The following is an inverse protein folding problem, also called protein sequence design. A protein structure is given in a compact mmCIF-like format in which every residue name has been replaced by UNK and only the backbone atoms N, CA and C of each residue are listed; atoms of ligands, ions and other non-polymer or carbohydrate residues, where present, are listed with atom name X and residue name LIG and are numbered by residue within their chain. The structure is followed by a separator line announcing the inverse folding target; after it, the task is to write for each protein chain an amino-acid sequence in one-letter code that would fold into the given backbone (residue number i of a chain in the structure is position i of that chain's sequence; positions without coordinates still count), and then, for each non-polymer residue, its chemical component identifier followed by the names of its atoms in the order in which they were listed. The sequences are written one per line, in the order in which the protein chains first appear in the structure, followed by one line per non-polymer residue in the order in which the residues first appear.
data_IF_220682458214
#
_entry.id   IF_220682458214
#
_cell.length_a   1.000
_cell.length_b   1.000
_cell.length_c   1.000
_cell.angle_alpha   90.00
_cell.angle_beta   90.00
_cell.angle_gamma   90.00
#
_symmetry.space_group_name_H-M   'P 1'
#
loop_
_entity.id
_entity.type
_entity.pdbx_description
1 polymer ?
#
# COMPACT_ATOMS: atom_id res chain seq x y z
N UNK A 1 21.73 -59.85 -38.93
CA UNK A 1 22.45 -58.74 -39.05
C UNK A 1 21.91 -57.39 -38.73
N UNK A 2 22.22 -56.42 -37.85
CA UNK A 2 21.85 -54.91 -38.28
C UNK A 2 20.90 -54.32 -38.82
N UNK A 3 20.38 -53.54 -37.77
CA UNK A 3 20.25 -52.39 -37.00
C UNK A 3 20.90 -51.02 -37.60
N UNK A 4 20.07 -50.05 -38.02
CA UNK A 4 20.19 -48.88 -38.67
C UNK A 4 19.63 -47.82 -38.67
N UNK A 5 19.08 -47.05 -37.90
CA UNK A 5 18.05 -46.01 -37.68
C UNK A 5 18.65 -44.66 -37.84
N UNK A 6 18.56 -43.88 -38.60
CA UNK A 6 18.56 -42.52 -38.81
C UNK A 6 17.81 -41.12 -39.06
N UNK A 7 17.71 -40.85 -37.87
CA UNK A 7 16.38 -39.34 -37.50
C UNK A 7 17.58 -38.52 -38.44
N UNK A 8 16.77 -37.50 -39.88
CA UNK A 8 16.60 -36.07 -39.74
C UNK A 8 16.06 -35.73 -40.15
N UNK A 9 15.70 -34.56 -38.96
CA UNK A 9 15.05 -33.37 -39.02
C UNK A 9 16.55 -32.61 -39.18
N UNK A 10 16.58 -30.86 -39.85
CA UNK A 10 16.16 -30.12 -39.87
C UNK A 10 15.18 -29.37 -40.90
N UNK A 11 13.90 -28.42 -41.00
CA UNK A 11 13.88 -27.06 -41.58
C UNK A 11 12.56 -26.61 -40.89
N UNK A 12 13.21 -25.93 -40.18
CA UNK A 12 12.19 -24.69 -38.99
C UNK A 12 12.52 -23.34 -40.41
N UNK A 13 12.38 -23.40 -41.00
CA UNK A 13 12.08 -22.00 -42.10
C UNK A 13 11.37 -21.28 -41.24
N UNK A 14 11.46 -20.10 -40.27
CA UNK A 14 10.22 -19.61 -39.56
C UNK A 14 11.07 -18.73 -38.79
N UNK A 15 11.96 -18.74 -38.14
CA UNK A 15 12.80 -17.35 -37.23
C UNK A 15 13.60 -16.22 -37.81
N UNK A 16 13.88 -16.46 -39.13
CA UNK A 16 14.40 -15.31 -39.55
C UNK A 16 14.02 -14.32 -39.87
N UNK A 17 13.21 -13.34 -39.23
CA UNK A 17 12.09 -12.00 -39.36
C UNK A 17 13.08 -11.44 -37.67
N UNK A 18 13.38 -11.68 -36.71
CA UNK A 18 14.00 -11.36 -36.01
C UNK A 18 15.57 -11.14 -35.36
N UNK A 19 16.47 -11.19 -36.38
CA UNK A 19 17.70 -11.04 -36.59
C UNK A 19 17.79 -9.10 -37.57
N UNK A 20 17.32 -8.08 -36.81
CA UNK A 20 17.50 -6.86 -37.00
C UNK A 20 18.64 -6.61 -35.73
N UNK A 21 19.85 -6.58 -36.00
CA UNK A 21 20.11 -5.90 -35.81
C UNK A 21 20.51 -5.12 -34.15
N UNK A 22 20.19 -6.15 -33.06
CA UNK A 22 20.95 -5.66 -31.70
C UNK A 22 21.96 -5.00 -31.53
N UNK A 23 22.27 -3.69 -31.72
CA UNK A 23 23.02 -2.52 -31.10
C UNK A 23 23.23 -3.43 -29.71
N UNK A 24 24.53 -3.29 -29.46
CA UNK A 24 25.19 -3.29 -28.12
C UNK A 24 24.55 -2.58 -27.12
N UNK A 25 23.11 -3.08 -26.49
CA UNK A 25 22.91 -2.55 -25.92
C UNK A 25 23.26 -2.48 -24.14
N UNK A 26 23.11 -1.08 -23.48
CA UNK A 26 23.86 -1.04 -22.09
C UNK A 26 22.71 -1.88 -21.58
N UNK A 27 23.31 -1.93 -20.01
CA UNK A 27 22.97 -2.65 -19.11
C UNK A 27 21.70 -1.95 -18.69
N UNK A 28 21.54 -0.73 -18.61
CA UNK A 28 20.51 0.29 -18.48
C UNK A 28 19.24 0.53 -19.44
N UNK A 29 19.83 0.28 -20.79
CA UNK A 29 18.88 0.08 -21.85
C UNK A 29 18.32 -1.14 -21.60
N UNK A 30 19.00 -2.19 -21.34
CA UNK A 30 18.38 -3.47 -21.07
C UNK A 30 16.98 -3.25 -19.66
N UNK A 31 17.39 -2.77 -18.93
CA UNK A 31 16.79 -2.58 -17.84
C UNK A 31 15.19 -2.25 -17.67
N UNK A 32 16.02 -0.59 -18.55
CA UNK A 32 14.35 -0.02 -19.32
C UNK A 32 13.47 -0.70 -20.15
N UNK A 33 14.25 -1.38 -21.40
CA UNK A 33 13.27 -2.50 -21.81
C UNK A 33 12.65 -3.46 -21.55
N UNK A 34 13.23 -4.03 -20.76
CA UNK A 34 12.37 -5.43 -19.88
C UNK A 34 11.62 -4.79 -18.96
N UNK A 35 11.28 -3.61 -18.23
CA UNK A 35 10.53 -3.19 -17.23
C UNK A 35 9.41 -2.53 -18.43
N UNK A 36 9.75 -2.06 -19.78
CA UNK A 36 8.54 -1.67 -20.34
C UNK A 36 7.98 -3.10 -21.08
N UNK A 37 8.45 -3.89 -21.58
CA UNK A 37 8.25 -5.30 -22.01
C UNK A 37 7.32 -5.94 -20.66
N UNK A 38 7.98 -5.90 -19.83
CA UNK A 38 6.97 -6.30 -18.13
C UNK A 38 6.20 -5.38 -18.09
N UNK A 39 5.81 -4.35 -18.31
CA UNK A 39 4.67 -3.55 -18.40
C UNK A 39 3.60 -3.82 -19.33
N UNK A 40 4.08 -4.14 -20.41
CA UNK A 40 3.34 -4.50 -21.56
C UNK A 40 3.03 -5.95 -21.57
N UNK A 41 3.38 -6.89 -21.36
CA UNK A 41 2.96 -8.16 -20.64
C UNK A 41 1.91 -8.48 -19.00
N UNK A 42 2.62 -7.37 -18.58
CA UNK A 42 1.27 -7.32 -17.21
C UNK A 42 0.02 -6.56 -17.92
N UNK A 43 0.23 -5.61 -18.66
CA UNK A 43 -1.15 -4.69 -18.82
C UNK A 43 -1.93 -5.66 -19.42
N UNK A 44 -1.87 -7.05 -20.20
CA UNK A 44 -2.83 -8.32 -20.49
C UNK A 44 -2.96 -8.98 -19.37
N UNK A 45 -2.41 -9.32 -18.44
CA UNK A 45 -2.40 -9.84 -16.78
C UNK A 45 -3.50 -8.61 -16.00
N UNK A 46 -3.35 -7.33 -16.28
CA UNK A 46 -3.83 -6.06 -15.36
C UNK A 46 -5.65 -5.91 -15.95
N UNK A 47 -6.23 -6.82 -15.01
CA UNK A 47 -7.85 -6.81 -15.95
C UNK A 47 -8.41 -6.17 -17.05
N UNK A 48 -9.51 -6.64 -18.24
CA UNK A 48 -9.99 -6.10 -18.59
C UNK A 48 -11.06 -4.94 -17.87
N UNK A 49 -11.35 -3.50 -18.77
CA UNK A 49 -12.39 -2.77 -18.56
C UNK A 49 -13.80 -3.04 -17.76
N UNK A 50 -13.62 -3.30 -16.38
CA UNK A 50 -14.36 -3.49 -15.42
C UNK A 50 -13.85 -4.44 -14.37
N UNK A 51 -13.11 -5.11 -14.92
CA UNK A 51 -12.38 -6.09 -13.46
C UNK A 51 -11.86 -4.64 -12.19
N UNK A 52 -11.69 -5.42 -11.30
CA UNK A 52 -11.04 -4.46 -10.20
C UNK A 52 -9.49 -4.47 -10.62
N UNK A 53 -9.13 -2.49 -10.23
CA UNK A 53 -7.88 -2.47 -10.46
C UNK A 53 -7.16 -2.37 -9.13
N UNK A 54 -5.68 -2.17 -8.91
CA UNK A 54 -5.23 -2.43 -7.63
C UNK A 54 -4.14 -3.05 -6.93
N UNK A 55 -3.67 -3.89 -8.37
CA UNK A 55 -2.15 -4.59 -8.29
C UNK A 55 -1.08 -3.38 -8.54
N UNK A 56 -0.27 -3.41 -7.14
CA UNK A 56 1.39 -2.82 -6.63
C UNK A 56 2.28 -3.70 -7.12
N UNK A 57 2.90 -3.56 -7.77
CA UNK A 57 4.28 -4.14 -7.80
C UNK A 57 5.42 -3.05 -6.57
N UNK A 58 5.96 -4.05 -6.07
CA UNK A 58 6.69 -3.69 -4.75
C UNK A 58 8.00 -4.06 -5.16
N UNK A 59 9.05 -2.96 -5.09
CA UNK A 59 10.56 -3.23 -5.08
C UNK A 59 11.53 -3.31 -3.74
N UNK A 60 12.05 -4.15 -3.49
CA UNK A 60 12.32 -4.05 -2.27
C UNK A 60 14.11 -4.37 -2.22
N UNK A 61 15.20 -4.01 -1.82
CA UNK A 61 16.27 -4.20 -1.65
C UNK A 61 16.69 -5.64 -2.37
N UNK A 62 18.08 -6.02 -2.87
CA UNK A 62 18.41 -6.98 -3.31
C UNK A 62 18.65 -8.32 -2.57
N UNK A 63 19.31 -8.07 -1.18
CA UNK A 63 19.17 -9.07 -0.21
C UNK A 63 17.48 -9.81 0.39
N UNK A 64 16.97 -9.19 -0.05
CA UNK A 64 15.47 -9.70 0.51
C UNK A 64 14.93 -10.77 -0.25
N UNK A 65 14.67 -11.69 0.41
CA UNK A 65 14.48 -13.52 -0.50
C UNK A 65 13.25 -13.12 -1.30
N UNK A 66 12.86 -12.41 -1.42
CA UNK A 66 11.90 -11.73 -2.79
C UNK A 66 11.51 -9.78 -3.04
N UNK A 67 12.99 -9.66 -3.64
CA UNK A 67 13.08 -8.51 -3.85
C UNK A 67 11.74 -7.29 -5.04
N UNK A 68 11.11 -8.83 -5.30
CA UNK A 68 9.69 -8.30 -6.03
C UNK A 68 8.38 -8.49 -5.85
N UNK A 69 7.41 -8.34 -5.37
CA UNK A 69 6.50 -8.54 -4.80
C UNK A 69 5.04 -8.11 -5.58
N UNK A 70 4.01 -8.42 -5.14
CA UNK A 70 2.56 -8.13 -5.95
C UNK A 70 1.92 -7.79 -4.58
N UNK A 71 0.96 -6.81 -4.57
CA UNK A 71 -0.01 -6.89 -3.60
C UNK A 71 -1.34 -6.61 -4.35
N UNK A 72 -2.86 -6.59 -4.22
CA UNK A 72 -3.83 -6.12 -4.76
C UNK A 72 -4.55 -5.21 -3.45
N UNK A 73 -3.40 -4.52 -2.64
CA UNK A 73 -3.73 -3.50 -1.04
C UNK A 73 -3.95 -2.00 -1.58
N UNK A 74 -3.16 -2.16 -3.04
CA UNK A 74 -2.96 -1.01 -3.54
C UNK A 74 -4.51 0.12 -3.34
N UNK A 75 -4.86 0.50 -2.23
CA UNK A 75 -5.36 2.04 -2.06
C UNK A 75 -6.58 2.04 -2.74
N UNK A 76 -8.00 1.07 -2.12
CA UNK A 76 -8.90 1.72 -2.59
C UNK A 76 -10.46 1.18 -1.20
N UNK A 77 -9.67 0.25 -0.54
CA UNK A 77 -10.62 -0.48 0.44
C UNK A 77 -10.52 0.78 1.58
N UNK A 78 -11.67 1.32 2.12
CA UNK A 78 -12.06 1.55 2.92
C UNK A 78 -11.81 0.93 4.16
N UNK A 79 -10.96 1.81 4.97
CA UNK A 79 -10.70 1.07 6.10
C UNK A 79 -11.08 2.41 7.40
N UNK A 80 -12.81 1.57 8.28
CA UNK A 80 -12.71 2.55 9.51
C UNK A 80 -11.70 3.55 10.54
N UNK A 81 -10.80 2.58 10.34
CA UNK A 81 -10.04 3.26 11.44
C UNK A 81 -8.64 4.25 11.02
N UNK A 82 -8.76 3.60 9.56
CA UNK A 82 -7.72 4.75 8.71
C UNK A 82 -8.17 5.70 8.30
N UNK A 83 -9.16 5.46 7.90
CA UNK A 83 -10.16 6.94 7.75
C UNK A 83 -10.32 8.00 8.36
N UNK A 84 -10.63 7.24 9.76
CA UNK A 84 -11.12 8.11 11.12
C UNK A 84 -9.45 8.53 11.51
N UNK A 85 -8.34 7.99 11.62
CA UNK A 85 -7.20 8.71 11.97
C UNK A 85 -6.97 9.95 10.97
N UNK A 86 -6.57 9.52 8.98
CA UNK A 86 -6.94 10.60 8.65
C UNK A 86 -8.00 11.96 9.01
N UNK A 87 -8.86 11.53 9.54
CA UNK A 87 -9.90 12.79 9.53
C UNK A 87 -9.41 13.20 11.06
N UNK A 88 -8.85 12.58 11.51
CA UNK A 88 -8.50 13.44 12.68
C UNK A 88 -7.11 14.30 12.75
N UNK A 89 -5.88 14.06 11.93
CA UNK A 89 -4.72 14.69 11.30
C UNK A 89 -5.11 15.48 10.57
N UNK A 90 -6.26 15.31 9.56
CA UNK A 90 -6.45 16.74 8.78
C UNK A 90 -7.26 17.52 9.65
N UNK A 91 -7.72 17.38 10.62
CA UNK A 91 -8.56 18.45 11.41
C UNK A 91 -7.95 18.80 12.29
N UNK A 92 -6.81 18.33 12.77
CA UNK A 92 -5.57 18.85 13.80
C UNK A 92 -5.06 19.73 13.19
N UNK A 93 -4.87 19.36 12.43
CA UNK A 93 -4.01 20.41 10.75
C UNK A 93 -4.51 21.57 10.76
N UNK A 94 -6.19 21.57 11.04
CA UNK A 94 -6.76 22.71 10.89
C UNK A 94 -6.96 23.85 11.71
N UNK A 95 -7.29 22.55 13.33
CA UNK A 95 -6.86 23.12 14.60
C UNK A 95 -5.60 23.82 14.71
N UNK A 96 -4.44 23.74 14.17
CA UNK A 96 -2.87 23.83 14.22
C UNK A 96 -2.77 25.50 13.58
N UNK A 97 -3.64 25.34 12.48
CA UNK A 97 -3.70 26.64 11.79
C UNK A 97 -4.21 28.04 12.61
N UNK A 98 -5.13 27.78 13.95
CA UNK A 98 -6.09 28.45 13.61
C UNK A 98 -4.90 29.50 15.26
N UNK A 99 -4.97 30.90 14.82
CA UNK A 99 -4.16 31.90 15.43
C UNK A 99 -4.34 32.14 17.14
N UNK A 100 -3.39 31.93 18.00
CA UNK A 100 -3.50 31.86 19.07
C UNK A 100 -4.39 33.03 20.31
N UNK A 101 -4.50 33.83 19.40
CA UNK A 101 -5.52 35.04 19.72
C UNK A 101 -6.81 34.60 20.03
N UNK A 102 -7.13 33.58 19.12
CA UNK A 102 -8.78 33.40 19.33
C UNK A 102 -9.02 32.48 20.46
N UNK A 103 -7.73 31.94 21.20
CA UNK A 103 -8.17 31.13 22.24
C UNK A 103 -7.96 32.14 23.54
N UNK A 104 -9.79 32.95 23.55
CA UNK A 104 -10.07 34.28 24.33
C UNK A 104 -10.42 33.07 26.20
N UNK A 105 -10.94 31.85 25.90
CA UNK A 105 -11.21 31.50 27.11
C UNK A 105 -11.32 30.12 26.87
N UNK A 106 -11.35 28.84 27.45
CA UNK A 106 -11.31 27.90 27.53
C UNK A 106 -12.52 27.19 27.30
N UNK A 107 -13.93 28.21 27.14
CA UNK A 107 -15.09 27.80 26.55
C UNK A 107 -14.59 28.11 25.15
N UNK A 108 -14.79 28.80 24.52
CA UNK A 108 -13.96 29.45 23.33
C UNK A 108 -12.95 27.99 22.72
N UNK A 109 -11.93 27.67 23.64
CA UNK A 109 -11.25 26.49 23.13
C UNK A 109 -12.03 25.19 22.96
N UNK A 110 -12.66 24.94 23.91
CA UNK A 110 -13.56 23.92 23.67
C UNK A 110 -14.24 23.70 22.46
N UNK A 111 -15.07 25.09 22.23
CA UNK A 111 -15.99 24.55 20.99
C UNK A 111 -15.02 24.71 19.75
N UNK A 112 -13.76 25.92 19.35
CA UNK A 112 -12.82 25.33 18.58
C UNK A 112 -12.34 23.66 18.22
N UNK A 113 -12.07 23.24 19.81
CA UNK A 113 -11.53 21.78 19.69
C UNK A 113 -12.80 20.73 18.79
N UNK A 114 -13.99 20.86 19.64
CA UNK A 114 -15.09 20.60 19.15
C UNK A 114 -16.04 20.43 17.56
N UNK A 115 -15.34 21.51 16.81
CA UNK A 115 -15.25 22.31 15.40
C UNK A 115 -14.20 21.61 14.55
N UNK A 116 -13.39 21.24 15.35
CA UNK A 116 -12.36 20.92 14.68
C UNK A 116 -11.98 19.11 14.97
N UNK A 117 -10.63 19.03 15.91
CA UNK A 117 -10.41 17.66 15.88
C UNK A 117 -11.01 16.71 16.82
N UNK A 118 -11.94 17.34 17.79
CA UNK A 118 -12.34 16.47 18.87
C UNK A 118 -13.28 15.67 18.56
N UNK A 119 -14.77 15.74 17.75
CA UNK A 119 -15.14 14.62 17.37
C UNK A 119 -14.72 13.25 16.82
N UNK A 120 -13.42 13.76 15.93
CA UNK A 120 -12.40 12.62 15.31
C UNK A 120 -11.28 11.55 16.27
N UNK A 121 -11.09 12.58 17.51
CA UNK A 121 -10.55 12.18 19.17
C UNK A 121 -11.44 11.27 19.55
N UNK A 122 -12.67 11.70 20.10
CA UNK A 122 -13.40 11.27 20.58
C UNK A 122 -13.98 9.46 20.57
N UNK A 123 -13.87 9.64 18.59
CA UNK A 123 -14.07 8.32 18.03
C UNK A 123 -12.80 7.56 17.89
N UNK A 124 -12.20 7.95 18.16
CA UNK A 124 -10.61 7.35 18.58
C UNK A 124 -10.38 6.85 19.94
N UNK A 125 -10.79 7.39 20.71
CA UNK A 125 -10.89 7.24 22.17
C UNK A 125 -11.83 6.62 22.91
N UNK A 126 -13.23 6.99 22.62
CA UNK A 126 -14.25 6.37 23.35
C UNK A 126 -15.20 5.38 22.32
N UNK A 127 -14.79 5.26 20.51
CA UNK A 127 -15.65 4.76 20.06
C UNK A 127 -14.91 3.87 18.70
N UNK A 128 -13.70 4.14 19.13
CA UNK A 128 -12.50 3.06 17.95
C UNK A 128 -13.15 2.36 17.00
N UNK A 129 -13.37 2.64 15.80
CA UNK A 129 -13.60 1.71 14.98
C UNK A 129 -12.83 0.99 14.71
N UNK A 130 -13.11 -0.49 14.14
CA UNK A 130 -12.50 -1.69 13.63
C UNK A 130 -11.32 -1.32 12.74
N UNK A 131 -10.31 -2.04 12.89
CA UNK A 131 -9.54 -2.19 11.87
C UNK A 131 -9.60 -3.11 10.76
N UNK A 132 -9.48 -3.18 9.23
CA UNK A 132 -10.36 -4.23 8.11
C UNK A 132 -9.51 -4.05 7.25
N UNK A 133 -7.88 -3.59 7.21
CA UNK A 133 -7.67 -4.26 6.46
C UNK A 133 -5.67 -3.86 7.06
N UNK A 134 -4.52 -3.78 6.13
CA UNK A 134 -2.89 -3.94 6.48
C UNK A 134 -2.76 -2.01 6.48
N UNK A 135 -3.76 -1.17 5.50
CA UNK A 135 -3.90 0.00 5.81
C UNK A 135 -4.07 0.63 7.31
N UNK A 136 -5.09 -0.03 7.44
CA UNK A 136 -5.45 0.46 8.94
C UNK A 136 -4.54 -0.06 10.02
N UNK A 137 -4.09 -0.98 10.12
CA UNK A 137 -3.13 -1.42 11.15
C UNK A 137 -1.18 -0.23 10.60
N UNK A 138 -1.19 -0.40 9.37
CA UNK A 138 -0.24 0.27 9.52
C UNK A 138 -0.42 2.21 9.76
N UNK A 139 -1.96 2.19 9.41
CA UNK A 139 -1.64 4.01 10.72
C UNK A 139 -1.67 3.70 11.54
N UNK A 140 -2.69 2.65 12.06
CA UNK A 140 -2.84 2.52 13.71
C UNK A 140 -1.30 2.77 14.15
N UNK A 141 -0.32 2.01 13.85
CA UNK A 141 1.05 2.24 14.18
C UNK A 141 1.58 2.99 13.96
N UNK A 142 1.60 3.95 12.82
CA UNK A 142 2.17 5.49 13.03
C UNK A 142 1.51 6.44 13.79
N UNK A 143 0.01 6.42 14.41
CA UNK A 143 -0.67 7.20 14.85
C UNK A 143 0.00 7.05 16.01
N UNK A 144 0.24 5.80 16.92
CA UNK A 144 0.85 5.45 18.18
C UNK A 144 2.08 6.11 18.11
N UNK A 145 3.06 5.87 17.39
CA UNK A 145 4.46 6.34 17.30
C UNK A 145 4.40 8.09 17.48
N UNK A 146 3.88 8.45 16.23
CA UNK A 146 3.61 10.45 16.28
C UNK A 146 2.89 10.79 17.82
N UNK A 147 2.11 9.95 18.32
CA UNK A 147 1.68 10.23 19.43
C UNK A 147 2.61 10.98 20.78
N UNK A 148 3.59 9.83 20.27
CA UNK A 148 4.25 9.35 21.80
C UNK A 148 3.87 8.63 22.52
N UNK A 149 2.41 7.94 22.42
CA UNK A 149 1.61 8.10 23.37
C UNK A 149 1.25 6.86 23.46
N UNK A 150 2.14 6.01 23.40
CA UNK A 150 1.55 4.19 23.88
C UNK A 150 0.61 4.20 25.03
N UNK A 151 0.83 4.89 26.14
CA UNK A 151 0.24 4.75 27.44
C UNK A 151 -1.07 5.72 27.56
N UNK A 152 -1.22 6.29 26.16
CA UNK A 152 -2.75 7.20 26.36
C UNK A 152 -3.92 6.21 25.81
N UNK A 153 -4.87 6.10 26.61
CA UNK A 153 -6.28 5.53 26.18
C UNK A 153 -6.34 5.50 24.50
N UNK A 154 -6.49 6.69 23.52
CA UNK A 154 -6.66 6.59 22.41
C UNK A 154 -6.06 5.60 21.45
N UNK A 155 -4.27 6.00 21.56
CA UNK A 155 -3.55 5.33 21.05
C UNK A 155 -3.43 3.53 21.57
N UNK A 156 -3.35 3.54 22.56
CA UNK A 156 -3.83 1.93 23.30
C UNK A 156 -4.98 1.23 22.18
N UNK A 157 -6.08 1.87 22.19
CA UNK A 157 -6.95 1.36 21.44
C UNK A 157 -7.08 0.88 19.98
N UNK A 158 -6.55 2.15 19.51
CA UNK A 158 -6.20 2.17 18.28
C UNK A 158 -5.43 1.11 17.58
N UNK A 159 -3.83 0.57 18.73
CA UNK A 159 -3.72 0.01 18.28
C UNK A 159 -3.97 -1.52 18.73
N UNK A 160 -4.62 -1.22 19.66
CA UNK A 160 -5.93 -3.27 20.12
C UNK A 160 -6.64 -3.50 19.16
N UNK A 161 -6.98 -1.92 18.08
CA UNK A 161 -8.27 -2.40 16.92
C UNK A 161 -6.93 -3.22 15.50
N UNK A 162 -6.00 -2.61 15.50
CA UNK A 162 -4.77 -3.03 14.53
C UNK A 162 -4.59 -4.60 14.54
N UNK A 163 -4.19 -4.65 16.22
CA UNK A 163 -3.84 -6.19 16.95
C UNK A 163 -4.97 -7.14 16.75
N UNK A 164 -6.11 -6.99 16.78
CA UNK A 164 -7.50 -8.01 16.46
C UNK A 164 -7.44 -8.37 14.63
N UNK A 165 -7.09 -7.09 14.45
CA UNK A 165 -6.98 -7.80 12.62
C UNK A 165 -6.27 -8.82 12.58
N UNK A 166 -4.57 -8.34 13.06
CA UNK A 166 -4.03 -9.00 12.48
C UNK A 166 -3.73 -10.55 13.61
N UNK A 167 -4.62 -10.79 14.63
CA UNK A 167 -4.99 -12.22 15.07
C UNK A 167 -5.99 -13.02 14.36
N UNK A 168 -7.18 -12.05 13.86
CA UNK A 168 -8.05 -12.76 12.84
C UNK A 168 -7.25 -12.88 11.48
N UNK A 169 -6.61 -12.38 11.30
CA UNK A 169 -5.83 -12.53 9.81
C UNK A 169 -5.01 -13.99 9.99
N UNK A 170 -4.25 -14.05 10.66
CA UNK A 170 -3.30 -15.07 11.39
C UNK A 170 -3.79 -16.05 11.83
N UNK A 171 -4.91 -16.33 12.66
CA UNK A 171 -5.23 -17.02 13.46
C UNK A 171 -4.20 -17.35 14.98
N UNK A 172 -3.93 -16.45 15.77
CA UNK A 172 -3.23 -16.26 16.35
C UNK A 172 -4.31 -15.78 17.77
#
# INVERSE_FOLDING_TARGET
MLVGAIASLPAVAGAERALATTAAETSDERAVRLANELSEAMNGFMTPAGGTPHWVAHIGPSMHPDPVWFSQDAGSATDPLADTIAEYNAKLAEFSAIPVEQFVSSEVEEDIVMATYGPASDRLCYATPPATSLRGVAEAIRYAIDQRAFIDIAAERVVKSALAYLERRYRV
#
